data_IF_038407988807
#
_entry.id   IF_038407988807
#
_cell.length_a   1.000
_cell.length_b   1.000
_cell.length_c   1.000
_cell.angle_alpha   90.00
_cell.angle_beta   90.00
_cell.angle_gamma   90.00
#
_symmetry.space_group_name_H-M   'P 1'
#
loop_
_entity.id
_entity.type
_entity.pdbx_description
1 polymer ?
#
# COMPACT_ATOMS: atom_id res chain seq x y z
N UNK A 1 9.09 12.56 8.99
CA UNK A 1 8.33 12.98 7.80
C UNK A 1 8.73 14.19 6.98
N UNK A 2 8.96 14.72 7.16
CA UNK A 2 9.06 15.97 6.42
C UNK A 2 10.39 15.96 5.21
N UNK A 3 11.70 15.02 5.90
CA UNK A 3 12.16 14.73 4.98
C UNK A 3 11.89 13.90 3.66
N UNK A 4 11.04 12.77 3.80
CA UNK A 4 10.41 11.72 2.88
C UNK A 4 9.38 12.37 2.02
N UNK A 5 8.59 13.30 2.60
CA UNK A 5 7.76 13.97 1.67
C UNK A 5 8.73 15.00 1.01
N UNK A 6 9.37 15.25 1.09
CA UNK A 6 10.54 16.54 -0.19
C UNK A 6 10.74 15.37 -0.55
N UNK A 7 11.33 14.13 -0.17
CA UNK A 7 12.57 13.02 -1.56
C UNK A 7 11.44 12.33 -2.23
N UNK A 8 10.02 12.36 -1.81
CA UNK A 8 9.31 11.60 -2.89
C UNK A 8 8.82 12.58 -3.90
N UNK A 9 8.38 13.79 -3.43
CA UNK A 9 8.48 15.25 -4.16
C UNK A 9 9.34 15.04 -5.06
N UNK A 10 10.45 15.07 -4.83
CA UNK A 10 11.55 15.31 -5.91
C UNK A 10 11.66 14.01 -6.98
N UNK A 11 11.60 12.65 -6.58
CA UNK A 11 11.16 11.53 -7.26
C UNK A 11 10.10 11.93 -8.19
N UNK A 12 8.79 12.11 -8.12
CA UNK A 12 7.68 12.49 -8.58
C UNK A 12 7.88 13.95 -9.93
N UNK A 13 8.64 14.46 -9.25
CA UNK A 13 8.89 15.85 -10.07
C UNK A 13 10.25 15.57 -11.38
N UNK A 14 11.02 14.07 -11.07
CA UNK A 14 12.22 13.90 -12.11
C UNK A 14 11.32 13.25 -13.69
N UNK A 15 11.97 14.36 -14.18
CA UNK A 15 11.73 13.77 -16.07
C UNK A 15 12.53 12.59 -15.87
N UNK A 16 11.60 11.71 -17.00
CA UNK A 16 11.37 10.36 -17.25
C UNK A 16 11.82 9.81 -18.42
N UNK A 17 11.87 11.20 -19.66
CA UNK A 17 11.86 11.09 -21.26
C UNK A 17 11.52 9.78 -21.04
N UNK A 18 12.25 9.53 -22.81
CA UNK A 18 11.82 7.65 -23.25
C UNK A 18 12.56 6.92 -22.50
N UNK A 19 11.96 5.99 -22.18
CA UNK A 19 12.32 5.01 -20.86
C UNK A 19 11.21 4.24 -21.43
N UNK A 20 12.15 2.53 -20.68
CA UNK A 20 11.31 1.35 -20.46
C UNK A 20 10.35 0.92 -19.68
N UNK A 21 10.27 2.24 -19.07
CA UNK A 21 9.30 1.69 -17.57
C UNK A 21 8.02 1.43 -17.94
N UNK A 22 6.79 0.99 -17.52
CA UNK A 22 6.23 -0.06 -17.81
C UNK A 22 4.83 0.76 -17.57
N UNK A 23 4.05 1.17 -18.34
CA UNK A 23 2.97 2.09 -17.70
C UNK A 23 1.36 1.46 -17.41
N UNK A 24 0.80 1.02 -16.14
CA UNK A 24 -0.38 0.48 -16.11
C UNK A 24 -1.67 0.92 -16.65
N UNK A 25 -2.02 0.06 -17.34
CA UNK A 25 -3.60 0.80 -17.82
C UNK A 25 -4.68 1.10 -17.14
N UNK A 26 -4.73 0.61 -16.29
CA UNK A 26 -5.66 0.83 -14.90
C UNK A 26 -5.04 0.44 -13.81
N UNK A 27 -4.42 0.94 -12.93
CA UNK A 27 -3.93 0.59 -12.00
C UNK A 27 -4.56 0.13 -10.50
N UNK A 28 -5.99 0.51 -10.51
CA UNK A 28 -7.39 -0.08 -9.46
C UNK A 28 -7.63 -1.46 -9.92
N UNK A 29 -7.52 -1.92 -11.50
CA UNK A 29 -8.15 -3.36 -12.07
C UNK A 29 -7.08 -4.20 -11.78
N UNK A 30 -5.59 -3.55 -11.44
CA UNK A 30 -4.75 -4.54 -11.34
C UNK A 30 -4.40 -4.79 -9.93
N UNK A 31 -4.67 -3.70 -8.99
CA UNK A 31 -4.29 -4.24 -7.75
C UNK A 31 -5.66 -4.91 -7.28
N UNK A 32 -6.88 -4.87 -7.98
CA UNK A 32 -8.25 -5.36 -7.48
C UNK A 32 -8.09 -6.93 -7.96
N UNK A 33 -7.49 -7.25 -8.74
CA UNK A 33 -7.56 -8.47 -9.28
C UNK A 33 -6.18 -9.18 -8.14
N UNK A 34 -5.08 -8.50 -8.07
CA UNK A 34 -3.83 -9.42 -7.24
C UNK A 34 -4.79 -9.61 -6.25
N UNK A 35 -5.28 -8.43 -5.30
CA UNK A 35 -6.01 -8.92 -3.80
C UNK A 35 -7.25 -9.86 -3.93
N UNK A 36 -8.12 -10.03 -4.78
CA UNK A 36 -9.05 -10.99 -4.90
C UNK A 36 -8.17 -12.42 -5.31
N UNK A 37 -7.24 -12.34 -6.28
CA UNK A 37 -6.17 -13.67 -6.06
C UNK A 37 -5.86 -14.09 -4.92
N UNK A 38 -5.06 -12.96 -4.08
CA UNK A 38 -4.61 -13.39 -3.09
C UNK A 38 -5.48 -13.72 -1.61
N UNK A 39 -7.07 -12.97 -1.65
CA UNK A 39 -8.08 -12.93 -1.02
C UNK A 39 -8.03 -14.51 -1.15
N UNK A 40 -8.79 -14.90 -2.19
CA UNK A 40 -9.20 -16.45 -2.82
C UNK A 40 -8.33 -17.61 -1.90
N UNK A 41 -7.38 -17.16 -2.08
CA UNK A 41 -6.64 -18.46 -1.31
C UNK A 41 -6.82 -18.47 0.06
N UNK A 42 -7.31 -17.74 1.31
CA UNK A 42 -7.51 -17.82 2.68
C UNK A 42 -8.94 -18.11 2.66
N UNK A 43 -9.80 -17.47 1.23
CA UNK A 43 -11.48 -17.56 1.67
C UNK A 43 -11.91 -18.89 1.12
N UNK A 44 -10.82 -19.36 0.31
CA UNK A 44 -11.26 -21.25 0.21
C UNK A 44 -10.70 -22.15 1.28
N UNK A 45 -9.79 -21.79 2.32
CA UNK A 45 -9.37 -22.71 3.34
C UNK A 45 -10.27 -23.21 4.20
N UNK A 46 -10.16 -24.64 4.55
CA UNK A 46 -10.93 -25.30 5.40
C UNK A 46 -10.94 -24.57 7.03
N UNK A 47 -9.85 -24.18 7.57
CA UNK A 47 -9.26 -23.30 8.74
C UNK A 47 -9.75 -22.09 8.79
N UNK A 48 -10.21 -21.16 8.04
CA UNK A 48 -10.60 -19.92 7.57
C UNK A 48 -11.65 -19.18 8.92
N UNK A 49 -11.06 -18.74 9.60
CA UNK A 49 -11.70 -17.65 10.38
C UNK A 49 -13.09 -16.89 9.87
N UNK A 50 -14.26 -17.30 10.06
CA UNK A 50 -15.78 -16.55 9.42
C UNK A 50 -15.74 -15.14 9.90
N UNK A 51 -15.33 -14.61 10.44
CA UNK A 51 -15.05 -13.15 11.01
C UNK A 51 -14.23 -12.86 9.82
N UNK A 52 -12.36 -12.79 9.59
CA UNK A 52 -12.21 -12.57 9.24
C UNK A 52 -12.00 -12.44 7.73
N UNK A 53 -12.80 -13.50 7.01
CA UNK A 53 -14.03 -13.90 6.09
C UNK A 53 -14.60 -12.93 5.45
N UNK A 54 -15.68 -12.58 6.58
CA UNK A 54 -16.66 -11.68 6.08
C UNK A 54 -15.82 -10.18 6.50
N UNK A 55 -14.72 -9.82 6.91
CA UNK A 55 -14.16 -8.58 6.81
C UNK A 55 -13.53 -8.55 5.09
N UNK A 56 -12.89 -9.24 4.80
CA UNK A 56 -11.96 -9.73 3.54
C UNK A 56 -13.15 -9.53 2.36
N UNK A 57 -14.36 -10.27 2.75
CA UNK A 57 -15.41 -10.31 1.53
C UNK A 57 -16.20 -8.63 1.36
N UNK A 58 -16.03 -7.97 2.43
CA UNK A 58 -16.53 -6.47 2.53
C UNK A 58 -15.76 -5.43 1.74
N UNK A 59 -14.31 -5.52 2.26
CA UNK A 59 -13.16 -4.58 1.68
C UNK A 59 -13.07 -5.09 -0.05
N UNK A 60 -13.40 -6.32 -0.35
CA UNK A 60 -13.33 -6.00 -1.85
C UNK A 60 -14.45 -5.85 -2.44
N UNK A 61 -15.73 -5.89 -1.89
CA UNK A 61 -17.21 -5.60 -2.72
C UNK A 61 -17.46 -3.84 -2.79
N UNK A 62 -16.60 -3.40 -1.56
CA UNK A 62 -16.10 -2.20 -1.44
C UNK A 62 -15.04 -1.15 -2.69
N UNK A 63 -13.88 -2.01 -2.82
CA UNK A 63 -13.01 -1.87 -3.38
C UNK A 63 -13.49 -1.68 -5.30
N UNK A 64 -14.37 -3.07 -5.36
CA UNK A 64 -15.36 -3.35 -6.67
C UNK A 64 -15.87 -2.16 -7.13
N UNK A 65 -16.61 -1.41 -6.46
CA UNK A 65 -17.23 0.34 -6.50
C UNK A 65 -16.40 1.39 -6.82
N UNK A 66 -15.30 1.08 -6.64
CA UNK A 66 -14.02 2.02 -6.82
C UNK A 66 -13.27 2.28 -7.88
N UNK A 67 -13.36 0.88 -8.78
CA UNK A 67 -12.43 0.92 -10.10
C UNK A 67 -13.14 1.38 -10.81
N UNK A 68 -12.83 2.84 -11.61
CA UNK A 68 -13.39 3.48 -12.20
C UNK A 68 -13.51 2.91 -13.79
N UNK A 69 -14.74 2.83 -14.49
CA UNK A 69 -15.24 2.39 -15.74
C UNK A 69 -13.90 3.24 -16.52
N UNK A 70 -13.86 4.07 -16.39
CA UNK A 70 -12.72 4.95 -17.39
C UNK A 70 -11.28 5.34 -16.62
N UNK A 71 -10.21 4.75 -17.04
CA UNK A 71 -9.11 5.50 -15.99
C UNK A 71 -7.84 5.65 -17.20
N UNK A 72 -7.82 7.10 -16.64
CA UNK A 72 -6.50 7.63 -17.73
C UNK A 72 -5.79 8.40 -16.35
N UNK A 73 -4.36 8.03 -16.62
CA UNK A 73 -3.30 8.38 -15.87
C UNK A 73 -3.24 10.46 -15.92
N UNK A 74 -2.94 10.67 -15.03
CA UNK A 74 -3.29 12.26 -14.69
C UNK A 74 -1.77 12.20 -14.65
N UNK A 75 -1.50 13.56 -14.60
CA UNK A 75 0.26 14.10 -14.06
C UNK A 75 1.26 13.03 -13.86
N UNK A 76 1.92 12.03 -14.97
CA UNK A 76 1.84 11.03 -14.60
C UNK A 76 3.74 11.31 -14.39
N UNK A 77 4.56 10.32 -13.52
CA UNK A 77 5.56 10.36 -12.93
C UNK A 77 5.92 9.18 -12.66
N UNK A 78 7.84 9.19 -12.24
CA UNK A 78 8.16 8.06 -11.71
C UNK A 78 7.51 7.37 -10.59
N UNK A 79 6.97 6.34 -9.86
CA UNK A 79 6.42 5.63 -8.79
C UNK A 79 7.39 4.67 -8.78
N UNK A 80 7.74 4.18 -7.13
CA UNK A 80 8.37 3.10 -6.39
C UNK A 80 6.99 1.91 -6.62
N UNK A 81 6.07 2.07 -5.96
CA UNK A 81 5.04 1.17 -6.26
C UNK A 81 4.68 0.23 -4.72
N UNK A 82 6.07 0.41 -3.93
CA UNK A 82 6.44 -0.74 -2.90
C UNK A 82 6.95 0.36 -1.27
N UNK A 83 6.81 1.54 -1.60
CA UNK A 83 7.62 2.33 -0.91
C UNK A 83 6.96 2.30 0.92
N UNK A 84 7.63 2.03 1.64
CA UNK A 84 7.83 2.08 3.25
C UNK A 84 8.69 2.68 3.94
N UNK A 85 8.81 2.24 5.09
CA UNK A 85 9.89 3.46 5.79
C UNK A 85 11.24 2.54 5.78
N UNK A 86 11.40 1.90 5.48
CA UNK A 86 12.75 0.60 5.27
C UNK A 86 13.35 1.44 3.70
N UNK A 87 12.75 2.09 3.33
CA UNK A 87 13.00 2.39 1.46
C UNK A 87 13.81 3.79 1.42
N UNK A 88 13.90 4.48 2.31
CA UNK A 88 14.31 5.94 3.09
C UNK A 88 15.70 5.82 3.74
N UNK A 89 16.82 6.31 3.52
CA UNK A 89 17.86 6.68 3.96
C UNK A 89 17.51 7.69 4.63
N UNK A 90 17.69 8.37 5.47
CA UNK A 90 17.53 9.57 5.69
C UNK A 90 19.05 9.90 6.84
N UNK A 91 19.76 11.03 5.73
CA UNK A 91 21.05 11.64 6.77
C UNK A 91 20.66 12.68 7.54
N UNK A 92 21.45 13.68 7.66
CA UNK A 92 22.06 14.73 8.06
C UNK A 92 21.12 15.61 7.81
N UNK A 93 20.31 15.81 6.59
CA UNK A 93 19.54 16.51 5.75
C UNK A 93 18.89 16.02 4.63
N UNK A 94 18.37 17.16 3.62
CA UNK A 94 17.35 16.62 3.13
C UNK A 94 18.58 16.15 1.70
N UNK A 95 19.73 16.65 1.23
CA UNK A 95 20.18 16.35 0.31
C UNK A 95 21.48 15.25 0.48
N UNK A 96 21.54 14.99 1.96
CA UNK A 96 22.56 13.17 2.40
C UNK A 96 20.98 12.29 2.42
N UNK A 97 19.99 12.38 1.86
CA UNK A 97 19.43 11.64 2.36
C UNK A 97 18.53 10.89 0.82
N UNK A 98 18.12 9.45 0.96
CA UNK A 98 17.67 8.98 -0.59
C UNK A 98 16.51 8.11 -0.55
N UNK A 99 16.12 7.86 -1.06
CA UNK A 99 15.12 6.29 -1.65
C UNK A 99 15.62 5.41 -2.53
N UNK A 100 15.27 4.29 -1.87
CA UNK A 100 16.11 3.40 -2.06
C UNK A 100 15.08 2.34 -2.87
N UNK A 101 15.61 0.99 -3.10
CA UNK A 101 14.82 -0.15 -3.63
C UNK A 101 13.77 0.36 -4.81
N UNK A 102 14.39 0.14 -5.93
CA UNK A 102 13.75 0.76 -7.29
C UNK A 102 13.72 -0.27 -8.13
N UNK A 103 13.50 -1.77 -8.02
CA UNK A 103 13.33 -3.07 -8.58
C UNK A 103 11.93 -2.52 -9.32
N UNK A 104 11.22 -2.37 -8.86
CA UNK A 104 9.53 -2.28 -9.41
C UNK A 104 9.05 -0.75 -9.77
N UNK A 105 9.83 -0.43 -9.86
CA UNK A 105 9.41 1.62 -10.82
C UNK A 105 8.64 1.50 -11.81
N UNK A 106 7.50 2.27 -11.93
CA UNK A 106 6.68 2.06 -13.13
C UNK A 106 6.61 3.50 -12.98
N UNK A 107 5.73 4.04 -14.39
CA UNK A 107 5.12 5.15 -14.87
C UNK A 107 3.77 4.98 -14.26
N UNK A 108 3.42 6.04 -13.49
CA UNK A 108 2.20 5.81 -12.77
C UNK A 108 1.80 6.94 -11.74
N UNK A 109 1.10 7.69 -10.94
CA UNK A 109 0.51 8.83 -10.32
C UNK A 109 1.03 8.46 -8.76
N UNK A 110 1.63 9.98 -8.51
CA UNK A 110 2.46 10.05 -7.33
C UNK A 110 1.07 9.68 -5.81
N UNK A 111 0.05 10.00 -6.55
CA UNK A 111 -1.10 9.17 -5.20
C UNK A 111 -0.88 7.74 -5.08
N UNK A 112 -0.68 6.88 -6.05
CA UNK A 112 -0.64 5.45 -5.36
C UNK A 112 0.41 5.40 -4.65
N UNK A 113 2.25 6.10 -5.15
CA UNK A 113 3.57 5.82 -3.97
C UNK A 113 2.71 6.58 -2.55
N UNK A 114 2.33 7.57 -2.30
CA UNK A 114 1.55 8.66 -1.16
C UNK A 114 0.86 7.55 -0.74
N UNK A 115 -0.02 7.31 -1.28
CA UNK A 115 -1.28 6.71 -0.21
C UNK A 115 -0.83 4.74 0.00
N UNK A 116 0.35 4.27 -0.79
CA UNK A 116 1.05 2.95 -0.51
C UNK A 116 2.21 3.68 1.19
N UNK A 117 2.54 4.19 0.71
CA UNK A 117 3.76 4.56 1.98
C UNK A 117 2.83 5.09 3.67
N UNK A 118 1.59 5.72 3.15
CA UNK A 118 0.45 5.89 4.67
C UNK A 118 -0.40 5.01 4.71
N UNK A 119 -0.15 4.08 4.08
CA UNK A 119 -1.43 2.89 4.56
C UNK A 119 -1.02 2.37 5.87
N UNK A 120 -2.00 2.48 6.47
CA UNK A 120 -1.93 1.39 7.87
C UNK A 120 -1.14 0.41 7.59
N UNK A 121 -1.50 -0.25 6.39
CA UNK A 121 -1.14 -1.45 6.47
C UNK A 121 0.47 -1.73 6.29
N UNK A 122 1.20 -0.54 5.36
CA UNK A 122 2.20 -0.78 5.00
C UNK A 122 2.86 0.43 6.46
N UNK A 123 2.38 1.29 7.24
CA UNK A 123 2.82 1.57 8.30
C UNK A 123 3.37 0.89 9.60
N UNK A 124 2.40 0.42 9.59
CA UNK A 124 1.83 -1.64 10.38
C UNK A 124 3.04 -2.27 10.68
N UNK A 125 3.14 -2.79 9.54
CA UNK A 125 4.19 -3.85 8.80
C UNK A 125 5.90 -3.33 9.37
N UNK A 126 6.18 -2.01 9.39
CA UNK A 126 7.52 -1.79 9.49
C UNK A 126 7.90 -1.24 11.15
N UNK A 127 6.91 -0.30 11.47
CA UNK A 127 6.67 0.43 12.81
C UNK A 127 5.84 -0.03 13.87
N UNK A 128 4.79 -1.08 13.66
CA UNK A 128 3.56 -1.46 14.49
C UNK A 128 3.04 -0.22 14.74
N UNK A 129 2.94 1.11 13.77
CA UNK A 129 1.74 2.45 14.21
C UNK A 129 1.18 2.18 13.58
N UNK A 130 -0.34 2.69 13.54
CA UNK A 130 -1.25 3.20 12.74
C UNK A 130 -1.10 4.67 12.63
N UNK A 131 -0.84 5.07 11.46
CA UNK A 131 -0.71 6.52 11.70
C UNK A 131 -2.27 7.30 11.85
N UNK A 132 -2.52 8.22 12.38
CA UNK A 132 -3.34 9.39 12.90
C UNK A 132 -3.50 9.99 11.58
N UNK A 133 -5.05 10.56 11.38
CA UNK A 133 -5.64 11.02 10.40
C UNK A 133 -4.65 12.37 10.11
N UNK A 134 -4.37 12.87 11.24
CA UNK A 134 -3.60 14.71 11.38
C UNK A 134 -2.13 14.35 10.96
N UNK A 135 -1.55 13.10 11.11
CA UNK A 135 -0.20 12.84 10.87
C UNK A 135 -0.46 12.19 8.88
N UNK A 136 -1.30 12.00 8.69
CA UNK A 136 -1.42 11.67 7.21
C UNK A 136 -1.35 13.05 6.70
N UNK A 137 -2.23 13.73 6.75
CA UNK A 137 -2.90 15.27 6.42
C UNK A 137 -1.45 16.07 6.58
N UNK A 138 -0.57 16.62 7.72
CA UNK A 138 0.76 16.67 7.99
C UNK A 138 1.71 16.35 6.92
N UNK A 139 1.39 14.99 6.50
CA UNK A 139 2.72 14.72 5.45
C UNK A 139 2.17 15.18 4.19
N UNK A 140 1.09 14.88 4.27
CA UNK A 140 0.25 15.47 2.49
C UNK A 140 0.36 16.82 2.46
N UNK A 141 -0.03 17.93 3.30
CA UNK A 141 0.55 19.39 3.11
C UNK A 141 2.28 19.95 3.05
N UNK A 142 3.20 18.99 3.39
CA UNK A 142 4.50 18.94 2.92
C UNK A 142 4.59 18.41 2.23
N UNK A 143 4.21 17.51 1.66
CA UNK A 143 4.11 16.85 -0.21
C UNK A 143 3.76 18.21 -0.84
N UNK A 144 3.21 18.88 -0.31
CA UNK A 144 2.03 19.29 -1.51
C UNK A 144 2.76 21.07 -1.79
N UNK A 145 3.95 21.21 -0.99
CA UNK A 145 4.67 22.73 -1.05
C UNK A 145 5.38 22.17 -2.04
N UNK A 146 5.81 20.91 -2.88
CA UNK A 146 6.55 21.08 -3.85
C UNK A 146 5.88 20.13 -4.89
N UNK A 147 5.33 19.62 -5.02
CA UNK A 147 4.29 18.88 -6.15
C UNK A 147 2.48 18.46 -5.36
N UNK A 148 1.85 19.53 -6.63
CA UNK A 148 0.52 18.90 -6.50
C UNK A 148 0.01 17.46 -6.80
N UNK A 149 -1.02 16.92 -5.60
CA UNK A 149 -1.65 15.65 -6.15
C UNK A 149 -3.70 15.86 -5.70
N UNK A 150 -3.82 14.86 -6.27
CA UNK A 150 -5.69 14.36 -5.95
C UNK A 150 -5.69 13.81 -5.01
N UNK A 151 -6.65 14.40 -4.10
CA UNK A 151 -6.94 14.03 -2.71
C UNK A 151 -7.72 12.81 -3.00
N UNK A 152 -8.81 12.90 -3.47
CA UNK A 152 -9.88 12.33 -3.73
C UNK A 152 -9.40 10.55 -4.37
N UNK A 153 -8.71 10.86 -5.36
CA UNK A 153 -7.12 10.26 -5.84
C UNK A 153 -6.58 9.05 -4.85
N UNK A 154 -5.98 9.89 -4.12
CA UNK A 154 -5.13 9.12 -2.99
C UNK A 154 -5.62 8.74 -1.83
N UNK A 155 -7.24 9.17 -1.69
CA UNK A 155 -7.77 8.66 -0.98
C UNK A 155 -8.40 6.73 -1.37
N UNK A 156 -8.83 7.15 -2.65
CA UNK A 156 -9.05 6.31 -3.69
C UNK A 156 -7.83 4.95 -3.45
N UNK A 157 -6.45 5.26 -3.59
CA UNK A 157 -5.50 4.54 -3.65
C UNK A 157 -5.28 3.95 -2.11
N UNK A 158 -5.29 4.49 -1.46
CA UNK A 158 -5.36 4.03 0.18
C UNK A 158 -6.49 3.12 0.83
N UNK A 159 -7.16 2.83 0.14
CA UNK A 159 -8.45 1.85 0.40
C UNK A 159 -7.93 0.60 -0.29
N UNK A 160 -7.52 0.73 -1.51
CA UNK A 160 -6.39 -0.28 -2.32
C UNK A 160 -5.27 -0.68 -1.79
N UNK A 161 -5.03 0.27 -1.04
CA UNK A 161 -3.75 -0.50 -0.67
C UNK A 161 -3.81 -0.79 0.94
N UNK A 162 -4.57 -0.94 2.02
CA UNK A 162 -5.23 -1.51 2.89
C UNK A 162 -5.50 -2.95 2.14
N UNK A 163 -6.63 -2.77 1.53
CA UNK A 163 -7.52 -4.41 1.15
C UNK A 163 -5.87 -5.49 0.72
N UNK A 164 -4.72 -4.53 -0.11
CA UNK A 164 -3.80 -5.07 -0.67
C UNK A 164 -2.85 -6.00 0.86
N UNK A 165 -2.52 -5.34 1.88
CA UNK A 165 -2.04 -5.40 2.93
C UNK A 165 -2.64 -6.34 3.43
N UNK A 166 -4.48 -6.19 3.93
CA UNK A 166 -5.05 -7.57 4.31
C UNK A 166 -5.00 -9.01 3.77
N UNK A 167 -5.45 -8.67 2.58
CA UNK A 167 -5.20 -9.75 1.72
C UNK A 167 -3.86 -11.09 1.75
N UNK A 168 -2.83 -9.86 1.54
CA UNK A 168 -1.13 -10.32 1.56
C UNK A 168 -1.36 -11.26 2.34
N UNK A 169 -1.35 -11.18 3.85
CA UNK A 169 -0.95 -11.05 5.03
C UNK A 169 -1.91 -12.11 5.62
N UNK A 170 -3.80 -12.02 4.75
CA UNK A 170 -4.22 -13.91 4.99
C UNK A 170 -4.08 -14.83 4.50
N UNK A 171 -2.97 -14.41 2.92
CA UNK A 171 -2.67 -15.52 2.18
C UNK A 171 -1.54 -16.08 2.66
N UNK A 172 -0.60 -15.08 3.00
CA UNK A 172 0.70 -15.74 3.66
C UNK A 172 0.21 -16.28 4.65
N UNK A 173 -0.52 -16.41 5.81
CA UNK A 173 -1.02 -17.07 7.21
C UNK A 173 -1.17 -18.55 6.39
N UNK A 174 -2.38 -17.94 5.74
CA UNK A 174 -2.88 -19.65 5.47
C UNK A 174 -1.67 -20.35 4.67
N UNK A 175 -0.56 -20.16 3.94
CA UNK A 175 0.72 -20.77 3.16
C UNK A 175 1.24 -21.37 4.42
N UNK A 176 1.90 -20.50 5.44
CA UNK A 176 2.68 -20.61 6.45
C UNK A 176 2.33 -21.72 7.71
N UNK A 177 0.79 -21.59 7.45
CA UNK A 177 -0.03 -22.36 9.19
C UNK A 177 0.19 -23.97 7.88
N UNK A 178 0.02 -24.24 6.70
CA UNK A 178 -0.20 -25.37 5.88
C UNK A 178 1.57 -26.32 5.64
N UNK A 179 2.67 -25.30 5.73
CA UNK A 179 3.57 -25.42 5.16
C UNK A 179 5.47 -25.76 5.96
N UNK A 180 5.23 -26.54 6.60
CA UNK A 180 5.62 -27.09 7.80
C UNK A 180 7.54 -26.32 7.22
N UNK A 181 7.80 -26.78 6.12
CA UNK A 181 8.92 -26.48 5.02
C UNK A 181 9.79 -25.20 4.96
N UNK A 182 8.67 -23.97 4.86
CA UNK A 182 8.66 -22.83 4.62
C UNK A 182 9.44 -22.30 5.56
N UNK A 183 10.76 -22.01 5.38
CA UNK A 183 11.84 -20.80 6.54
C UNK A 183 11.18 -19.74 6.73
N UNK A 184 10.46 -19.43 7.96
CA UNK A 184 9.74 -17.91 8.15
C UNK A 184 10.27 -18.18 9.85
N UNK A 185 10.86 -17.03 9.92
CA UNK A 185 10.85 -16.88 11.38
C UNK A 185 9.90 -15.96 12.23
N UNK A 186 10.33 -16.56 13.35
CA UNK A 186 8.56 -16.71 14.24
C UNK A 186 8.06 -15.14 14.32
N UNK A 187 8.64 -14.28 14.27
CA UNK A 187 8.77 -12.51 14.48
C UNK A 187 7.48 -11.90 13.29
N UNK A 188 8.22 -12.72 11.95
CA UNK A 188 7.44 -12.19 10.43
C UNK A 188 6.13 -13.01 10.44
N UNK A 189 5.97 -13.98 11.21
CA UNK A 189 4.92 -15.21 11.24
C UNK A 189 3.81 -14.06 12.23
N UNK A 190 4.30 -13.57 13.72
CA UNK A 190 3.53 -12.96 14.55
C UNK A 190 2.94 -11.80 13.84
N UNK A 191 3.70 -11.00 13.47
CA UNK A 191 3.32 -10.32 11.96
C UNK A 191 2.28 -10.37 10.92
N UNK A 192 2.50 -11.06 10.36
CA UNK A 192 1.60 -12.21 9.43
C UNK A 192 -0.05 -11.79 10.26
N UNK A 193 0.14 -12.87 11.53
CA UNK A 193 -0.97 -13.35 11.94
C UNK A 193 -1.75 -11.68 12.57
N UNK A 194 -1.26 -10.70 12.76
CA UNK A 194 -1.64 -9.58 13.43
C UNK A 194 -2.44 -8.87 12.16
N UNK A 195 -2.27 -9.03 11.08
CA UNK A 195 -3.00 -8.25 9.86
C UNK A 195 -4.19 -9.14 9.99
N UNK A 196 -5.03 -10.01 10.93
CA UNK A 196 -6.06 -11.09 10.61
C UNK A 196 -6.62 -11.22 11.79
N UNK A 197 -5.97 -10.39 12.91
CA UNK A 197 -6.35 -9.95 14.32
C UNK A 197 -7.92 -9.21 13.87
N UNK A 198 -8.81 -9.27 14.59
CA UNK A 198 -10.34 -8.75 14.48
C UNK A 198 -10.14 -6.56 15.08
N UNK A 199 -9.14 -7.24 15.88
CA UNK A 199 -9.13 -5.38 16.46
C UNK A 199 -8.30 -4.36 15.42
N UNK A 200 -7.23 -5.16 14.30
CA UNK A 200 -6.65 -4.97 13.20
C UNK A 200 -7.76 -4.68 12.44
N UNK A 201 -8.22 -5.27 11.85
CA UNK A 201 -9.56 -5.63 10.75
C UNK A 201 -10.45 -4.55 11.02
N UNK A 202 -10.91 -4.20 12.57
CA UNK A 202 -11.74 -3.03 12.91
C UNK A 202 -10.87 -1.78 12.71
N UNK A 203 -9.85 -1.51 13.15
CA UNK A 203 -8.68 -0.25 12.47
C UNK A 203 -8.82 -0.11 11.48
N UNK A 204 -8.77 -1.05 10.26
CA UNK A 204 -8.44 -0.80 8.58
C UNK A 204 -10.17 -0.47 8.57
N UNK A 205 -10.49 -1.28 8.59
CA UNK A 205 -12.56 -0.82 8.45
C UNK A 205 -12.99 0.45 8.14
N UNK A 206 -12.27 1.08 9.18
CA UNK A 206 -12.73 3.20 8.90
C UNK A 206 -12.32 3.13 7.74
N UNK A 207 -11.68 3.10 6.88
CA UNK A 207 -10.77 3.29 5.63
C UNK A 207 -12.12 2.87 4.57
N UNK A 208 -13.04 2.15 4.58
CA UNK A 208 -13.70 1.05 4.19
C UNK A 208 -15.56 1.83 4.06
N UNK A 209 -15.44 3.10 4.81
CA UNK A 209 -16.78 3.46 5.16
C UNK A 209 -17.37 4.81 4.13
#
# INVERSE_FOLDING_TARGET
>A
MYIAAYLLSKVHNTPYGDNNLINAANPFQLMFDECKQMAGEYLAWDKADEKVSSYINRFLEKCLTLIPEKYSIANPCIINTELNSGNFLIGEGKEDSYVIDWEKAVIGECEQDLAHFLAPTTTFWKTDIILLKEEIDEFLEEYNKYRTFDRERFERYLIFNCLRGVTWCSMAFRQYSENDKMLMDETTFKKIASYIELEFLEKVSAYFK
#
